data_IF_440586576896
#
_entry.id   IF_440586576896
#
_cell.length_a   1.000
_cell.length_b   1.000
_cell.length_c   1.000
_cell.angle_alpha   90.00
_cell.angle_beta   90.00
_cell.angle_gamma   90.00
#
_symmetry.space_group_name_H-M   'P 1'
#
loop_
_entity.id
_entity.type
_entity.pdbx_description
1 polymer ?
#
# COMPACT_ATOMS: atom_id res chain seq x y z
N UNK A 1 -98.15 36.15 -15.04
CA UNK A 1 -97.37 36.45 -14.74
C UNK A 1 -96.03 35.51 -14.11
N UNK A 2 -95.74 35.96 -14.33
CA UNK A 2 -93.83 35.37 -13.60
C UNK A 2 -93.67 33.83 -13.82
N UNK A 3 -92.53 33.35 -14.68
CA UNK A 3 -91.77 32.37 -14.42
C UNK A 3 -90.42 32.72 -13.40
N UNK A 4 -89.74 32.12 -13.48
CA UNK A 4 -88.99 31.12 -13.44
C UNK A 4 -88.16 30.30 -12.83
N UNK A 5 -87.89 29.17 -12.30
CA UNK A 5 -86.82 27.98 -13.25
C UNK A 5 -85.36 27.54 -12.27
N UNK A 6 -85.30 26.48 -11.51
CA UNK A 6 -84.08 25.78 -11.92
C UNK A 6 -83.16 25.71 -10.92
N UNK A 7 -82.47 24.70 -10.13
CA UNK A 7 -81.28 23.61 -10.40
C UNK A 7 -80.22 23.62 -9.65
N UNK A 8 -80.09 22.54 -8.35
CA UNK A 8 -78.88 21.54 -8.51
C UNK A 8 -77.59 22.01 -7.28
N UNK A 9 -77.48 20.93 -6.53
CA UNK A 9 -76.42 19.55 -6.01
C UNK A 9 -74.63 20.15 -5.46
N UNK A 10 -74.61 20.11 -4.45
CA UNK A 10 -73.67 19.12 -4.07
C UNK A 10 -72.58 19.63 -3.14
N UNK A 11 -72.19 18.96 -2.14
CA UNK A 11 -71.41 19.11 -1.00
C UNK A 11 -69.59 20.05 -1.28
N UNK A 12 -68.87 20.49 -0.22
CA UNK A 12 -68.01 20.69 0.15
C UNK A 12 -67.22 20.81 1.30
N UNK A 13 -66.78 20.10 1.95
CA UNK A 13 -64.91 19.63 2.56
C UNK A 13 -64.36 21.18 2.73
N UNK A 14 -64.26 21.15 4.06
CA UNK A 14 -63.06 22.38 4.44
C UNK A 14 -61.78 21.76 4.32
N UNK A 15 -60.89 22.93 4.02
CA UNK A 15 -59.32 22.68 3.49
C UNK A 15 -58.97 23.70 4.29
N UNK A 16 -57.42 22.42 5.64
CA UNK A 16 -56.81 23.23 6.56
C UNK A 16 -56.12 23.44 5.71
N UNK A 17 -55.28 24.05 5.25
CA UNK A 17 -54.17 24.65 4.74
C UNK A 17 -52.70 24.52 5.46
N UNK A 18 -51.88 23.50 5.92
CA UNK A 18 -50.95 23.44 6.34
C UNK A 18 -49.67 24.13 4.89
N UNK A 19 -49.24 24.67 5.00
CA UNK A 19 -48.22 25.25 4.34
C UNK A 19 -46.93 24.92 4.90
N UNK A 20 -46.70 23.63 4.38
CA UNK A 20 -45.16 22.83 4.49
C UNK A 20 -44.45 23.95 4.09
N UNK A 21 -43.84 24.60 4.67
CA UNK A 21 -42.21 25.72 4.25
C UNK A 21 -41.11 24.44 4.00
N UNK A 22 -41.14 23.84 2.67
CA UNK A 22 -39.76 22.91 2.66
C UNK A 22 -38.96 24.20 2.73
N UNK A 23 -37.99 24.38 3.56
CA UNK A 23 -37.01 24.85 3.60
C UNK A 23 -35.65 23.99 3.37
N UNK A 24 -35.54 23.83 1.72
CA UNK A 24 -34.31 23.68 1.11
C UNK A 24 -33.51 23.76 1.68
N UNK A 25 -33.11 23.56 2.61
CA UNK A 25 -31.63 23.26 3.56
C UNK A 25 -30.76 22.55 2.62
N UNK A 26 -30.14 23.11 1.12
CA UNK A 26 -29.18 22.82 0.13
C UNK A 26 -27.61 23.17 1.21
N UNK A 27 -27.87 23.00 2.55
CA UNK A 27 -26.63 22.28 2.81
C UNK A 27 -25.71 21.18 2.49
N UNK A 28 -24.95 21.37 1.33
CA UNK A 28 -24.42 20.46 1.16
C UNK A 28 -23.18 20.14 2.76
N UNK A 29 -23.97 19.20 3.40
CA UNK A 29 -22.63 18.53 3.69
C UNK A 29 -22.03 17.79 2.92
N UNK A 30 -20.82 18.92 2.31
CA UNK A 30 -19.47 19.14 1.80
C UNK A 30 -18.93 18.04 2.26
N UNK A 31 -19.23 16.07 1.68
CA UNK A 31 -19.13 14.58 1.93
C UNK A 31 -17.06 15.22 2.20
N UNK A 32 -16.48 14.41 3.32
CA UNK A 32 -15.05 14.69 3.42
C UNK A 32 -15.22 14.02 1.93
N UNK A 33 -14.21 14.23 1.39
CA UNK A 33 -13.01 12.94 0.45
C UNK A 33 -12.14 12.46 0.99
N UNK A 34 -12.12 11.43 0.02
CA UNK A 34 -10.66 10.29 0.53
C UNK A 34 -10.21 9.82 -0.63
N UNK A 35 -9.27 10.81 -0.86
CA UNK A 35 -8.66 10.80 -2.55
C UNK A 35 -7.00 10.06 -2.63
N UNK A 36 -7.06 9.25 -1.27
CA UNK A 36 -6.01 8.21 -1.11
C UNK A 36 -6.22 7.41 -0.51
N UNK A 37 -5.07 5.77 -0.67
CA UNK A 37 -5.76 4.56 0.04
C UNK A 37 -5.84 4.49 1.21
N UNK A 38 -4.95 5.51 1.81
CA UNK A 38 -4.63 5.78 3.38
C UNK A 38 -5.41 7.27 3.32
N UNK A 39 -6.40 7.62 3.49
CA UNK A 39 -6.95 8.66 3.46
C UNK A 39 -5.93 10.33 2.76
N UNK A 40 -4.65 10.05 2.85
CA UNK A 40 -4.26 10.95 2.34
C UNK A 40 -2.52 10.78 2.20
N UNK A 41 -1.82 11.52 1.66
CA UNK A 41 -0.63 11.18 1.47
C UNK A 41 0.39 10.51 2.32
N UNK A 42 0.01 11.15 3.95
CA UNK A 42 1.04 10.96 4.94
C UNK A 42 0.04 9.57 5.47
N UNK A 43 -0.64 8.75 5.30
CA UNK A 43 -1.26 7.46 5.44
C UNK A 43 -1.41 7.71 6.49
N UNK A 44 -2.40 8.65 7.06
CA UNK A 44 -2.95 9.34 8.44
C UNK A 44 -3.98 7.99 8.67
N UNK A 45 -4.77 7.66 7.60
CA UNK A 45 -6.12 6.97 7.63
C UNK A 45 -7.07 7.23 9.05
N UNK A 46 -7.42 8.47 8.93
CA UNK A 46 -8.52 9.27 10.04
C UNK A 46 -9.00 10.07 9.12
N UNK A 47 -10.04 10.08 9.48
CA UNK A 47 -11.51 10.96 8.84
C UNK A 47 -11.48 12.13 10.33
N UNK A 48 -12.00 13.28 10.13
CA UNK A 48 -12.76 13.94 11.81
C UNK A 48 -14.13 14.07 11.72
N UNK A 49 -14.55 13.36 10.60
CA UNK A 49 -15.98 13.40 10.19
C UNK A 49 -16.54 12.33 11.37
N UNK A 50 -17.37 13.18 12.49
CA UNK A 50 -17.85 12.49 13.57
C UNK A 50 -19.33 12.41 13.72
N UNK A 51 -20.17 12.12 12.34
CA UNK A 51 -21.49 11.81 12.34
C UNK A 51 -21.91 10.18 12.79
N UNK A 52 -20.69 9.38 12.74
CA UNK A 52 -20.82 7.78 13.31
C UNK A 52 -20.03 7.70 14.85
N UNK A 53 -20.24 7.60 15.87
CA UNK A 53 -19.32 7.40 17.32
C UNK A 53 -19.84 6.59 17.85
N UNK A 54 -19.68 6.22 18.74
CA UNK A 54 -19.59 4.91 19.77
C UNK A 54 -21.28 5.70 20.76
N UNK A 55 -21.84 6.32 20.56
CA UNK A 55 -23.60 6.37 20.85
C UNK A 55 -24.33 6.11 20.01
N UNK A 56 -24.30 5.67 18.49
CA UNK A 56 -24.88 5.82 17.61
C UNK A 56 -24.33 5.00 16.88
N UNK A 57 -23.20 4.15 16.78
CA UNK A 57 -22.50 2.87 15.95
C UNK A 57 -23.80 1.74 15.59
N UNK A 58 -24.47 0.97 16.60
CA UNK A 58 -25.31 0.48 16.88
C UNK A 58 -26.99 0.56 15.84
N UNK A 59 -26.86 1.57 15.18
CA UNK A 59 -27.55 2.40 14.25
C UNK A 59 -27.42 2.04 12.37
N UNK A 60 -26.36 1.90 12.61
CA UNK A 60 -25.60 1.73 11.07
C UNK A 60 -26.16 0.63 10.72
N UNK A 61 -26.26 0.82 8.92
CA UNK A 61 -27.42 -0.41 8.17
C UNK A 61 -26.51 -0.33 6.82
N UNK A 62 -26.70 -1.20 6.46
CA UNK A 62 -26.33 -1.12 4.50
C UNK A 62 -27.36 -0.65 3.66
N UNK A 63 -26.76 0.62 3.51
CA UNK A 63 -27.30 1.02 2.13
C UNK A 63 -27.19 0.92 1.01
N UNK A 64 -26.85 0.72 0.11
CA UNK A 64 -26.27 -0.34 -1.05
C UNK A 64 -24.95 -1.33 -0.68
N UNK A 65 -25.52 -2.17 -1.99
CA UNK A 65 -23.84 -2.86 -2.70
C UNK A 65 -23.51 -2.74 -3.91
N UNK A 66 -22.36 -3.03 -3.94
CA UNK A 66 -21.43 -2.84 -5.38
C UNK A 66 -20.68 -4.22 -5.49
N UNK A 67 -21.40 -4.73 -6.69
CA UNK A 67 -20.14 -5.99 -7.07
C UNK A 67 -19.84 -5.65 -8.14
N UNK A 68 -18.41 -4.93 -8.33
CA UNK A 68 -17.40 -5.17 -9.37
C UNK A 68 -17.94 -6.00 -10.47
N UNK A 69 -17.18 -5.57 -11.76
CA UNK A 69 -17.44 -6.65 -12.73
C UNK A 69 -16.60 -7.59 -13.21
N UNK A 70 -16.12 -8.30 -11.88
CA UNK A 70 -14.78 -9.15 -11.71
C UNK A 70 -15.54 -10.47 -11.16
N UNK A 71 -16.84 -10.92 -10.76
CA UNK A 71 -17.58 -11.65 -10.25
C UNK A 71 -17.13 -13.14 -11.09
N UNK A 72 -17.54 -12.93 -12.25
CA UNK A 72 -17.50 -14.24 -13.18
C UNK A 72 -15.90 -14.37 -12.96
N UNK A 73 -14.90 -13.19 -13.78
CA UNK A 73 -13.64 -14.25 -13.30
C UNK A 73 -13.39 -14.44 -12.16
N UNK A 74 -13.51 -14.17 -10.86
CA UNK A 74 -13.23 -14.58 -9.26
C UNK A 74 -14.20 -16.11 -9.21
N UNK A 75 -14.72 -16.53 -10.31
CA UNK A 75 -15.50 -17.66 -10.02
C UNK A 75 -15.21 -18.86 -10.92
N UNK A 76 -14.05 -18.55 -11.84
CA UNK A 76 -13.62 -19.51 -12.62
C UNK A 76 -12.70 -20.11 -12.07
N UNK A 77 -12.88 -22.08 -12.00
CA UNK A 77 -12.17 -22.57 -11.60
C UNK A 77 -10.40 -22.64 -11.22
N UNK A 78 -10.08 -22.30 -12.51
CA UNK A 78 -8.47 -21.38 -12.98
C UNK A 78 -7.56 -20.10 -12.50
N UNK A 79 -8.49 -19.23 -11.52
CA UNK A 79 -8.47 -18.21 -11.10
C UNK A 79 -8.19 -18.19 -9.33
N UNK A 80 -7.71 -17.76 -9.20
CA UNK A 80 -6.98 -17.49 -7.61
C UNK A 80 -7.09 -16.07 -7.23
N UNK A 81 -7.21 -15.41 -6.17
CA UNK A 81 -7.51 -14.34 -5.47
C UNK A 81 -7.33 -14.12 -4.12
N UNK A 82 -6.46 -13.13 -3.46
CA UNK A 82 -5.90 -13.03 -2.17
C UNK A 82 -7.12 -12.38 -1.10
N UNK A 83 -8.14 -12.66 -1.54
CA UNK A 83 -9.07 -11.36 -1.15
C UNK A 83 -9.21 -9.97 -1.95
N UNK A 84 -10.27 -9.42 -1.33
CA UNK A 84 -10.67 -8.04 -1.79
C UNK A 84 -9.85 -7.15 -0.88
N UNK A 85 -8.97 -6.46 -1.45
CA UNK A 85 -8.01 -5.48 -0.80
C UNK A 85 -8.20 -4.07 -1.21
N UNK A 86 -8.63 -3.83 -1.88
CA UNK A 86 -8.92 -2.30 -2.73
C UNK A 86 -9.67 -1.67 -1.73
N UNK A 87 -8.55 -0.33 -1.73
CA UNK A 87 -9.96 0.90 -0.70
C UNK A 87 -10.40 2.06 -1.51
N UNK A 88 -11.49 2.36 -1.74
CA UNK A 88 -12.07 2.62 -2.76
C UNK A 88 -11.31 4.47 -2.18
N UNK A 89 -11.43 5.16 -3.69
CA UNK A 89 -10.88 6.84 -3.11
C UNK A 89 -12.49 7.36 -3.70
N UNK A 90 -12.34 8.07 -2.91
CA UNK A 90 -13.60 9.48 -3.15
C UNK A 90 -12.93 10.95 -3.35
N UNK A 91 -13.42 11.17 -4.75
CA UNK A 91 -12.89 12.35 -5.56
C UNK A 91 -13.78 12.71 -5.90
N UNK A 92 -14.14 14.22 -5.98
CA UNK A 92 -15.05 15.17 -6.64
C UNK A 92 -16.96 14.77 -6.24
N UNK A 93 -16.72 13.80 -5.19
CA UNK A 93 -18.12 13.00 -5.37
C UNK A 93 -18.25 11.86 -5.72
N UNK A 94 -17.51 11.19 -6.54
CA UNK A 94 -17.38 9.86 -7.05
C UNK A 94 -16.27 8.75 -6.10
N UNK A 95 -17.44 7.40 -5.88
CA UNK A 95 -16.16 6.56 -5.87
C UNK A 95 -15.15 5.89 -6.69
N UNK A 96 -14.25 5.70 -6.81
CA UNK A 96 -13.46 5.02 -7.90
C UNK A 96 -12.55 3.62 -6.88
N UNK A 97 -13.26 2.66 -7.22
CA UNK A 97 -12.31 1.39 -7.27
C UNK A 97 -11.66 0.53 -8.08
N UNK A 98 -10.72 -0.12 -7.57
CA UNK A 98 -9.74 -0.99 -8.35
C UNK A 98 -10.15 -2.15 -7.99
N UNK A 99 -10.29 -3.36 -8.69
CA UNK A 99 -11.20 -4.93 -8.21
C UNK A 99 -9.44 -5.54 -8.31
N UNK A 100 -9.45 -6.99 -7.32
CA UNK A 100 -8.47 -7.73 -7.59
C UNK A 100 -7.68 -8.01 -8.94
N UNK A 101 -8.39 -8.13 -9.62
CA UNK A 101 -8.65 -9.01 -11.07
C UNK A 101 -8.41 -7.40 -12.11
N UNK A 102 -7.86 -6.09 -11.55
CA UNK A 102 -7.80 -5.10 -12.13
C UNK A 102 -8.55 -4.05 -13.34
N UNK A 103 -9.70 -4.14 -12.96
CA UNK A 103 -11.25 -3.64 -13.40
C UNK A 103 -11.31 -2.35 -12.56
N UNK A 104 -11.07 -1.35 -13.08
CA UNK A 104 -11.33 -0.04 -12.25
C UNK A 104 -12.92 0.35 -12.48
N UNK A 105 -13.64 0.95 -11.65
CA UNK A 105 -14.75 1.28 -11.28
C UNK A 105 -14.90 2.64 -11.03
N UNK A 106 -15.71 3.54 -11.26
CA UNK A 106 -16.59 4.69 -11.17
C UNK A 106 -17.92 4.38 -10.85
N UNK A 107 -18.45 4.70 -9.45
CA UNK A 107 -19.47 4.64 -8.83
C UNK A 107 -20.25 5.55 -8.07
N UNK A 108 -21.67 6.34 -8.44
CA UNK A 108 -21.99 7.02 -7.37
C UNK A 108 -22.22 6.55 -5.92
N UNK A 109 -21.68 7.38 -5.43
CA UNK A 109 -21.91 6.89 -3.90
C UNK A 109 -22.93 7.14 -2.91
N UNK A 110 -24.20 7.57 -3.81
CA UNK A 110 -25.08 7.68 -3.30
C UNK A 110 -26.21 6.44 -3.79
N UNK A 111 -26.16 5.94 -4.56
CA UNK A 111 -26.96 5.17 -5.15
C UNK A 111 -26.42 3.82 -5.26
N UNK A 112 -25.20 3.77 -5.05
CA UNK A 112 -24.00 2.72 -5.90
C UNK A 112 -23.88 1.97 -7.34
N UNK A 113 -24.81 2.62 -8.15
CA UNK A 113 -25.31 2.96 -9.44
C UNK A 113 -23.68 3.34 -9.87
N UNK A 114 -22.86 2.14 -11.31
CA UNK A 114 -21.97 2.36 -12.04
C UNK A 114 -22.14 3.22 -12.90
N UNK A 115 -20.94 4.51 -12.95
CA UNK A 115 -21.06 5.55 -14.01
C UNK A 115 -19.86 4.82 -15.14
N UNK A 116 -18.99 4.20 -15.03
CA UNK A 116 -18.10 4.11 -16.23
C UNK A 116 -17.11 2.86 -15.40
N UNK A 117 -16.78 2.04 -16.13
CA UNK A 117 -15.89 0.78 -16.11
C UNK A 117 -14.62 1.00 -16.97
N UNK A 118 -13.18 0.64 -16.35
CA UNK A 118 -12.31 0.36 -17.14
C UNK A 118 -11.54 -1.08 -16.95
N UNK A 119 -11.80 -2.00 -18.18
CA UNK A 119 -10.77 -2.97 -18.16
C UNK A 119 -9.90 -3.41 -18.38
N UNK A 120 -8.60 -3.48 -18.48
CA UNK A 120 -7.29 -3.70 -19.33
C UNK A 120 -7.06 -5.08 -19.90
N UNK A 121 -8.19 -6.03 -19.14
CA UNK A 121 -8.04 -7.67 -19.39
C UNK A 121 -6.56 -7.88 -19.05
N UNK A 122 -5.87 -7.84 -17.79
CA UNK A 122 -5.25 -7.84 -17.07
C UNK A 122 -4.79 -9.88 -16.78
N UNK A 123 -5.94 -10.27 -16.59
CA UNK A 123 -6.82 -11.32 -15.88
C UNK A 123 -6.57 -12.07 -16.80
N UNK A 124 -6.50 -11.85 -18.27
CA UNK A 124 -6.48 -13.06 -19.45
C UNK A 124 -5.20 -14.03 -19.44
N UNK A 125 -4.33 -12.47 -19.04
CA UNK A 125 -2.90 -13.15 -19.20
C UNK A 125 -2.59 -13.46 -17.73
N UNK A 126 -3.19 -14.93 -16.88
CA UNK A 126 -3.46 -15.33 -16.13
C UNK A 126 -1.78 -15.98 -15.59
N UNK A 127 -1.11 -15.40 -14.69
CA UNK A 127 0.65 -15.51 -13.96
C UNK A 127 0.65 -14.72 -12.79
N UNK A 128 1.40 -15.03 -12.15
CA UNK A 128 1.89 -14.20 -10.81
C UNK A 128 0.61 -13.74 -9.91
N UNK A 129 0.72 -12.64 -9.53
CA UNK A 129 -0.16 -11.96 -9.35
C UNK A 129 -1.43 -11.05 -9.28
N UNK A 130 -1.80 -12.77 -10.06
CA UNK A 130 -3.85 -12.30 -10.90
C UNK A 130 -4.29 -12.13 -9.29
N UNK A 131 -5.21 -11.60 -9.49
CA UNK A 131 -6.20 -11.61 -8.43
C UNK A 131 -5.78 -10.74 -6.95
N UNK A 132 -4.22 -9.93 -7.03
CA UNK A 132 -3.95 -9.01 -5.99
C UNK A 132 -3.39 -7.88 -6.45
N UNK A 133 -4.62 -7.08 -6.55
CA UNK A 133 -4.46 -5.88 -6.37
C UNK A 133 -5.10 -4.59 -4.73
N UNK A 134 -4.03 -4.05 -4.66
CA UNK A 134 -4.21 -3.34 -2.92
C UNK A 134 -5.03 -1.69 -3.22
N UNK A 135 -5.43 -1.40 -4.19
CA UNK A 135 -6.05 0.17 -4.76
C UNK A 135 -5.37 0.98 -5.93
N UNK A 136 -5.86 1.61 -6.16
CA UNK A 136 -5.12 3.20 -7.05
C UNK A 136 -4.87 4.13 -6.08
N UNK A 137 -4.49 5.33 -6.93
CA UNK A 137 -3.78 6.32 -6.59
C UNK A 137 -4.23 7.52 -7.60
N UNK A 138 -4.78 8.66 -6.97
CA UNK A 138 -5.00 9.77 -7.40
C UNK A 138 -4.36 10.65 -7.81
N UNK A 139 -4.06 11.50 -9.21
CA UNK A 139 -3.56 12.96 -8.78
C UNK A 139 -4.16 13.81 -10.30
N UNK A 140 -4.27 15.36 -9.17
CA UNK A 140 -4.95 16.20 -10.25
C UNK A 140 -3.59 17.48 -10.87
N UNK A 141 -4.18 18.06 -11.87
CA UNK A 141 -3.16 19.41 -11.93
C UNK A 141 -4.05 20.68 -12.17
N UNK A 142 -3.85 21.27 -12.77
CA UNK A 142 -4.68 22.96 -13.04
C UNK A 142 -5.71 21.96 -13.95
N UNK A 143 -5.47 21.17 -15.24
CA UNK A 143 -6.17 20.69 -16.25
C UNK A 143 -6.58 19.34 -16.50
N UNK A 144 -6.11 18.73 -15.46
CA UNK A 144 -6.22 16.84 -16.03
C UNK A 144 -6.66 16.51 -13.91
N UNK A 145 -7.24 15.57 -14.23
CA UNK A 145 -7.45 14.97 -12.79
C UNK A 145 -7.63 12.78 -13.42
N UNK A 146 -6.72 12.47 -12.62
CA UNK A 146 -6.49 11.10 -12.87
C UNK A 146 -6.50 9.85 -12.21
N UNK A 147 -6.90 9.05 -12.67
CA UNK A 147 -6.17 8.10 -11.60
C UNK A 147 -5.40 6.59 -12.35
N UNK A 148 -4.30 6.43 -11.30
CA UNK A 148 -3.45 5.65 -11.86
C UNK A 148 -3.20 4.28 -11.40
N UNK A 149 -3.09 3.38 -12.18
CA UNK A 149 -3.32 2.03 -11.68
C UNK A 149 -2.30 1.01 -11.84
N UNK A 150 -1.54 0.37 -11.37
CA UNK A 150 -0.64 -0.44 -11.36
C UNK A 150 -1.16 -1.99 -11.51
N UNK A 151 -1.18 -2.50 -12.58
CA UNK A 151 -1.74 -4.19 -12.72
C UNK A 151 -0.88 -5.24 -12.57
N UNK A 152 -1.32 -6.24 -12.40
CA UNK A 152 -0.98 -7.75 -12.31
C UNK A 152 0.22 -8.65 -13.27
N UNK A 153 -0.34 -7.46 -15.35
CA UNK A 153 0.84 -7.47 -15.91
C UNK A 153 1.76 -6.18 -16.00
N UNK A 154 2.62 -5.89 -15.03
CA UNK A 154 3.58 -4.99 -14.80
C UNK A 154 3.42 -4.11 -15.60
N UNK A 155 1.73 -3.28 -15.96
CA UNK A 155 2.12 -2.07 -16.72
C UNK A 155 1.46 -0.43 -15.42
N UNK A 156 1.40 0.59 -15.68
CA UNK A 156 1.14 1.79 -15.03
C UNK A 156 0.00 2.45 -15.93
N UNK A 157 -1.36 2.18 -15.41
CA UNK A 157 -1.92 3.30 -16.44
C UNK A 157 -2.45 4.38 -15.66
N UNK A 158 -2.73 5.23 -17.11
CA UNK A 158 -3.19 6.89 -16.27
C UNK A 158 -4.97 6.78 -17.04
N UNK A 159 -5.83 6.81 -15.96
CA UNK A 159 -7.19 6.72 -16.41
C UNK A 159 -7.89 7.55 -15.98
N UNK A 160 -8.63 8.85 -17.39
CA UNK A 160 -8.63 10.48 -17.11
C UNK A 160 -10.18 10.11 -16.61
N UNK A 161 -10.33 10.61 -15.11
CA UNK A 161 -11.87 10.47 -14.25
C UNK A 161 -13.36 10.27 -15.08
N UNK A 162 -13.37 11.67 -15.65
CA UNK A 162 -14.86 11.54 -16.12
C UNK A 162 -14.66 10.99 -17.62
N UNK A 163 -14.32 10.36 -18.04
CA UNK A 163 -14.58 9.42 -19.45
C UNK A 163 -13.90 7.94 -18.77
N UNK A 164 -13.15 7.75 -17.58
CA UNK A 164 -12.80 6.27 -17.53
C UNK A 164 -11.94 5.64 -19.08
N UNK A 165 -11.19 6.47 -19.46
CA UNK A 165 -10.41 5.65 -20.63
C UNK A 165 -8.90 6.61 -20.55
N UNK A 166 -8.21 5.75 -20.86
CA UNK A 166 -6.38 6.12 -20.97
C UNK A 166 -6.28 6.95 -21.27
N UNK A 167 -5.18 7.76 -20.51
CA UNK A 167 -5.10 9.21 -21.66
C UNK A 167 -3.66 8.96 -22.51
N UNK A 168 -4.17 9.36 -23.71
CA UNK A 168 -3.24 9.51 -24.85
C UNK A 168 -2.20 9.61 -25.21
N UNK A 169 -2.14 10.81 -23.81
CA UNK A 169 -0.37 11.48 -23.70
C UNK A 169 0.26 10.76 -22.75
N UNK A 170 -0.40 10.10 -22.44
CA UNK A 170 0.85 9.48 -20.84
C UNK A 170 1.33 7.93 -21.82
N UNK A 171 2.66 8.18 -21.27
CA UNK A 171 3.19 7.00 -22.06
C UNK A 171 2.73 6.59 -23.45
N UNK A 172 2.67 5.21 -23.14
CA UNK A 172 2.45 4.58 -24.88
C UNK A 172 0.43 4.44 -24.66
N UNK A 173 0.45 5.41 -25.14
CA UNK A 173 -1.17 5.82 -25.29
C UNK A 173 -2.09 5.63 -24.31
N UNK A 174 -1.29 6.19 -23.15
CA UNK A 174 -2.46 5.68 -21.57
C UNK A 174 -1.75 4.62 -20.77
N UNK A 175 -0.82 3.99 -20.70
CA UNK A 175 -0.19 3.55 -19.98
C UNK A 175 1.87 3.22 -19.93
N UNK A 176 2.31 3.11 -19.14
CA UNK A 176 4.07 2.67 -19.03
C UNK A 176 3.98 1.38 -18.86
N UNK A 177 5.20 0.37 -19.75
CA UNK A 177 5.37 -0.70 -19.71
C UNK A 177 6.80 -0.79 -18.45
N UNK A 178 6.32 -1.36 -16.88
CA UNK A 178 7.16 -1.42 -16.03
C UNK A 178 8.04 -2.79 -16.05
N UNK A 179 7.73 -3.74 -17.14
CA UNK A 179 8.74 -4.46 -17.30
C UNK A 179 10.15 -4.01 -17.84
N UNK A 180 10.51 -2.62 -18.99
CA UNK A 180 10.76 -1.99 -19.48
C UNK A 180 12.03 -0.87 -18.46
N UNK A 181 12.69 -0.75 -18.82
CA UNK A 181 13.82 0.30 -18.15
C UNK A 181 14.58 0.06 -16.92
N UNK A 182 14.38 -1.39 -16.21
CA UNK A 182 15.20 -2.18 -14.95
C UNK A 182 16.52 -2.47 -15.37
N UNK A 183 17.23 -2.71 -14.79
CA UNK A 183 18.84 -2.58 -15.21
C UNK A 183 19.13 -3.96 -15.71
N UNK A 184 17.96 -4.95 -15.39
CA UNK A 184 18.78 -6.51 -16.29
C UNK A 184 17.09 -6.80 -16.58
N UNK A 185 17.10 -7.64 -17.79
CA UNK A 185 15.82 -8.39 -18.23
C UNK A 185 15.36 -9.41 -16.99
N UNK A 186 14.35 -9.08 -16.99
CA UNK A 186 12.96 -10.09 -15.47
C UNK A 186 12.52 -11.13 -16.24
N UNK A 187 12.28 -11.96 -15.26
CA UNK A 187 10.89 -13.15 -15.32
C UNK A 187 9.66 -12.19 -15.08
N UNK A 188 8.95 -11.50 -16.05
CA UNK A 188 7.13 -11.35 -16.12
C UNK A 188 6.23 -11.36 -15.10
N UNK A 189 6.48 -13.25 -15.17
CA UNK A 189 5.86 -13.89 -14.65
C UNK A 189 6.20 -14.23 -13.27
N UNK A 190 6.70 -13.09 -12.55
CA UNK A 190 6.78 -13.20 -11.06
C UNK A 190 7.01 -11.48 -10.81
N UNK A 191 6.96 -10.69 -11.66
CA UNK A 191 6.56 -8.78 -11.70
C UNK A 191 5.45 -7.97 -11.94
N UNK A 192 4.90 -7.57 -10.98
CA UNK A 192 4.08 -7.08 -11.10
C UNK A 192 3.90 -5.40 -10.03
N UNK A 193 2.75 -4.78 -10.12
CA UNK A 193 2.06 -3.54 -9.01
C UNK A 193 1.21 -3.62 -8.30
N UNK A 194 1.09 -4.21 -7.43
CA UNK A 194 0.07 -5.03 -6.55
C UNK A 194 -0.43 -4.00 -4.95
N UNK A 195 0.01 -2.82 -4.95
CA UNK A 195 -0.07 -1.84 -4.31
C UNK A 195 -0.26 -0.15 -5.29
N UNK A 196 -0.64 0.28 -4.28
CA UNK A 196 -1.05 1.57 -5.42
C UNK A 196 0.26 2.51 -4.97
N UNK A 197 0.80 3.20 -6.27
CA UNK A 197 1.97 4.23 -6.76
C UNK A 197 1.03 5.63 -5.17
N UNK A 198 2.54 6.06 -5.33
CA UNK A 198 2.03 6.98 -4.56
C UNK A 198 2.46 8.34 -5.08
N UNK A 199 1.45 9.80 -5.48
CA UNK A 199 2.21 10.62 -6.02
C UNK A 199 2.19 12.17 -4.95
N UNK A 200 3.97 12.37 -5.38
CA UNK A 200 4.34 13.28 -4.32
C UNK A 200 4.73 14.50 -5.69
N UNK A 201 3.62 15.92 -5.68
CA UNK A 201 3.59 17.00 -6.52
C UNK A 201 3.26 16.33 -7.94
N UNK A 202 4.32 16.13 -9.06
CA UNK A 202 4.05 15.47 -10.39
C UNK A 202 4.63 14.70 -10.81
N UNK A 203 5.06 13.68 -9.48
CA UNK A 203 6.00 12.28 -9.82
C UNK A 203 5.20 11.61 -8.90
N UNK A 204 4.72 10.65 -9.88
CA UNK A 204 4.11 9.32 -9.55
C UNK A 204 5.56 8.45 -9.45
N UNK A 205 5.34 8.20 -8.20
CA UNK A 205 6.38 6.76 -7.59
C UNK A 205 6.02 5.24 -7.75
N UNK A 206 6.67 4.56 -8.43
CA UNK A 206 6.09 2.95 -8.25
C UNK A 206 6.94 2.01 -7.90
N UNK A 207 6.73 1.15 -6.85
CA UNK A 207 7.07 -0.16 -6.31
C UNK A 207 6.68 -1.36 -7.47
N UNK A 208 6.81 -2.04 -6.48
CA UNK A 208 6.47 -3.39 -6.95
C UNK A 208 6.48 -4.37 -6.34
N UNK A 209 5.68 -5.65 -6.65
CA UNK A 209 5.53 -6.79 -6.01
C UNK A 209 6.14 -7.81 -6.84
N UNK A 210 6.94 -8.72 -6.47
CA UNK A 210 8.19 -9.58 -6.32
C UNK A 210 8.01 -11.02 -6.05
N UNK A 211 7.64 -12.54 -6.75
CA UNK A 211 7.62 -13.31 -6.02
C UNK A 211 8.76 -13.72 -5.15
N UNK A 212 8.59 -14.15 -3.90
CA UNK A 212 9.28 -15.06 -3.22
C UNK A 212 10.13 -16.71 -3.91
N UNK A 213 11.36 -16.35 -3.84
CA UNK A 213 11.58 -17.56 -3.87
C UNK A 213 11.73 -18.90 -2.94
N UNK A 214 10.90 -19.53 -2.74
CA UNK A 214 10.49 -20.95 -1.74
C UNK A 214 11.42 -21.98 -1.76
N UNK A 215 11.50 -22.36 -2.84
CA UNK A 215 12.27 -23.69 -3.44
C UNK A 215 13.77 -23.28 -4.36
N UNK A 216 15.39 -23.58 -4.34
CA UNK A 216 15.80 -22.89 -4.67
C UNK A 216 15.67 -23.57 -5.97
N UNK A 217 15.60 -22.37 -7.47
CA UNK A 217 16.59 -22.81 -8.61
C UNK A 217 17.65 -21.28 -8.88
N UNK A 218 18.66 -21.09 -9.74
CA UNK A 218 19.93 -20.33 -9.09
C UNK A 218 19.88 -18.94 -9.41
N UNK A 219 20.84 -18.42 -7.92
CA UNK A 219 20.55 -17.20 -8.47
C UNK A 219 21.81 -16.69 -9.20
N UNK A 220 21.40 -16.78 -10.55
CA UNK A 220 21.95 -15.88 -11.70
C UNK A 220 21.25 -14.64 -12.21
N UNK A 221 19.97 -14.32 -12.07
CA UNK A 221 19.39 -13.01 -12.24
C UNK A 221 17.96 -12.60 -11.34
N UNK A 222 18.17 -12.46 -10.30
CA UNK A 222 17.17 -12.17 -9.91
C UNK A 222 16.10 -10.91 -10.15
N UNK A 223 15.42 -10.68 -10.06
CA UNK A 223 14.48 -10.06 -10.57
C UNK A 223 14.51 -8.58 -9.63
N UNK A 224 15.60 -7.32 -10.34
CA UNK A 224 15.02 -6.08 -9.61
C UNK A 224 14.29 -5.31 -9.12
N UNK A 225 13.88 -4.94 -7.67
CA UNK A 225 13.02 -4.51 -7.03
C UNK A 225 13.06 -2.54 -6.98
N UNK A 226 13.60 -2.17 -8.18
CA UNK A 226 13.88 -0.89 -7.94
C UNK A 226 12.56 -0.08 -8.31
N UNK A 227 12.80 1.46 -7.43
CA UNK A 227 11.92 1.87 -7.88
C UNK A 227 11.67 2.96 -8.46
N UNK A 228 10.86 3.33 -8.89
CA UNK A 228 10.90 4.56 -10.10
C UNK A 228 10.22 5.56 -10.08
N UNK A 229 10.38 6.77 -10.36
CA UNK A 229 9.67 8.25 -10.27
C UNK A 229 9.36 8.22 -11.92
N UNK A 230 8.14 9.16 -12.17
CA UNK A 230 7.57 9.16 -13.85
C UNK A 230 6.72 10.47 -13.70
N UNK A 231 6.92 11.40 -14.26
CA UNK A 231 6.64 12.49 -14.49
C UNK A 231 4.98 11.63 -14.67
N UNK A 232 3.96 12.51 -14.16
CA UNK A 232 2.77 12.34 -13.95
C UNK A 232 1.72 13.28 -15.32
N UNK A 233 2.19 14.09 -15.85
CA UNK A 233 1.56 14.37 -17.20
C UNK A 233 1.91 13.75 -17.86
N UNK A 234 3.25 13.01 -18.34
CA UNK A 234 3.58 12.37 -19.34
C UNK A 234 3.86 11.02 -19.63
N UNK A 235 4.23 10.62 -18.41
CA UNK A 235 4.66 9.15 -17.98
C UNK A 235 6.41 8.77 -18.01
N UNK A 236 6.80 9.88 -18.97
CA UNK A 236 8.57 10.20 -18.73
C UNK A 236 9.11 9.37 -17.41
N UNK A 237 9.76 8.31 -17.37
CA UNK A 237 10.83 8.27 -16.61
C UNK A 237 11.48 9.45 -15.77
N UNK A 238 11.73 9.76 -14.78
CA UNK A 238 12.90 10.59 -14.53
C UNK A 238 13.34 10.25 -13.63
N UNK A 239 13.28 9.46 -12.99
CA UNK A 239 14.20 8.57 -12.23
C UNK A 239 14.13 7.14 -11.83
N UNK A 240 15.20 6.21 -11.33
CA UNK A 240 15.08 5.06 -10.86
C UNK A 240 16.17 4.96 -9.53
N UNK A 241 15.48 4.36 -8.60
CA UNK A 241 16.50 4.39 -7.39
C UNK A 241 17.00 2.71 -7.02
N UNK A 242 17.88 2.53 -7.08
CA UNK A 242 18.68 1.15 -7.33
C UNK A 242 18.56 0.49 -5.92
N UNK A 243 17.70 -0.36 -5.68
CA UNK A 243 17.63 -0.41 -3.79
C UNK A 243 18.26 -1.89 -3.52
N UNK A 244 18.72 -2.55 -4.24
CA UNK A 244 20.60 -3.17 -4.53
C UNK A 244 21.52 -2.05 -5.11
N UNK A 245 22.58 -1.48 -4.42
CA UNK A 245 23.16 -0.72 -4.93
C UNK A 245 24.50 -1.82 -5.68
N UNK A 246 24.83 -0.52 -6.86
CA UNK A 246 25.67 -0.97 -8.04
C UNK A 246 27.09 -0.69 -7.31
N UNK A 247 27.79 -1.20 -8.02
CA UNK A 247 29.07 -0.71 -8.18
C UNK A 247 29.50 0.53 -7.68
N UNK A 248 30.20 1.33 -6.86
CA UNK A 248 30.75 2.90 -6.85
C UNK A 248 29.32 3.44 -6.23
N UNK A 249 28.28 2.82 -5.96
CA UNK A 249 27.15 3.51 -5.48
C UNK A 249 27.24 3.29 -3.41
N UNK A 250 26.35 4.00 -2.83
CA UNK A 250 26.25 4.14 -1.42
C UNK A 250 25.76 2.92 -1.54
N UNK A 251 26.87 2.45 -0.17
CA UNK A 251 26.02 0.94 0.38
C UNK A 251 26.71 -0.46 -0.14
N UNK A 252 26.88 -0.17 -1.43
CA UNK A 252 27.56 -1.60 -2.27
C UNK A 252 28.56 -2.15 -1.07
N UNK A 253 29.16 -1.52 -0.94
CA UNK A 253 30.27 -1.71 0.34
C UNK A 253 30.28 -3.08 1.40
N UNK A 254 28.83 -3.10 1.37
CA UNK A 254 28.00 -4.11 2.27
C UNK A 254 27.52 -5.45 1.75
N UNK A 255 28.08 -5.51 0.60
CA UNK A 255 27.81 -6.32 -0.12
C UNK A 255 28.84 -7.13 -0.78
N UNK A 256 29.14 -8.60 0.08
CA UNK A 256 30.13 -9.70 -0.12
C UNK A 256 30.17 -9.96 -1.34
N UNK A 257 31.32 -10.92 -2.15
CA UNK A 257 31.34 -11.56 -2.85
C UNK A 257 30.20 -11.53 -4.58
N UNK A 258 30.34 -10.23 -4.84
CA UNK A 258 29.71 -9.14 -5.68
C UNK A 258 28.25 -10.19 -5.74
N UNK A 259 27.69 -10.36 -4.57
CA UNK A 259 26.26 -10.79 -5.21
C UNK A 259 25.50 -9.87 -5.30
N UNK A 260 25.27 -8.56 -4.94
CA UNK A 260 24.47 -7.02 -5.44
C UNK A 260 24.46 -7.34 -6.85
N UNK A 261 25.40 -8.00 -7.99
CA UNK A 261 25.08 -8.48 -9.38
C UNK A 261 24.23 -9.77 -9.45
N UNK A 262 23.91 -10.64 -8.88
CA UNK A 262 23.27 -11.86 -8.76
C UNK A 262 21.56 -10.81 -8.03
N UNK A 263 21.71 -10.92 -7.22
CA UNK A 263 20.64 -10.77 -6.19
C UNK A 263 19.93 -9.37 -6.57
N UNK A 264 19.22 -9.23 -5.86
CA UNK A 264 17.49 -8.06 -6.49
C UNK A 264 16.22 -8.65 -5.29
N UNK A 265 14.92 -8.77 -5.96
CA UNK A 265 14.04 -8.00 -4.78
C UNK A 265 14.49 -6.69 -3.87
N UNK A 266 14.02 -6.71 -2.90
CA UNK A 266 14.67 -5.59 -2.00
C UNK A 266 13.46 -4.48 -2.87
N UNK A 267 12.33 -4.62 -3.18
CA UNK A 267 10.91 -3.87 -3.74
C UNK A 267 10.00 -4.02 -2.92
N UNK A 268 9.86 -2.61 -3.04
CA UNK A 268 8.59 -1.92 -2.29
C UNK A 268 7.26 -2.23 -2.48
N UNK A 269 6.50 -3.73 -2.24
CA UNK A 269 5.57 -3.82 -2.27
C UNK A 269 4.36 -3.62 -1.11
N UNK A 270 4.36 -2.61 -0.64
CA UNK A 270 3.76 -2.23 0.46
C UNK A 270 3.12 -1.20 -0.45
N UNK A 271 2.47 0.02 0.36
CA UNK A 271 2.07 1.27 0.00
C UNK A 271 3.30 1.91 0.60
N UNK A 272 3.30 3.41 0.09
CA UNK A 272 4.52 4.19 0.17
C UNK A 272 4.10 5.69 1.03
N UNK A 273 4.12 6.46 1.48
CA UNK A 273 4.07 7.56 1.90
C UNK A 273 4.39 8.62 1.43
N UNK A 274 3.87 10.00 1.16
CA UNK A 274 4.51 11.20 0.44
C UNK A 274 4.49 12.77 1.72
N UNK A 275 5.29 13.67 1.91
CA UNK A 275 4.96 15.24 2.77
C UNK A 275 4.98 16.12 1.29
N UNK A 276 4.39 16.10 1.02
CA UNK A 276 4.16 17.10 -0.35
C UNK A 276 4.88 18.61 -0.21
N UNK A 277 4.62 19.10 1.36
CA UNK A 277 5.84 20.32 1.74
C UNK A 277 7.01 19.68 1.66
N UNK A 278 7.37 18.70 1.64
CA UNK A 278 9.15 18.85 1.62
C UNK A 278 9.88 18.28 0.36
N UNK A 279 8.37 17.43 -0.16
CA UNK A 279 8.89 17.13 -1.46
C UNK A 279 9.49 15.79 -1.67
N UNK A 280 9.52 14.94 -0.36
CA UNK A 280 9.41 13.20 0.18
C UNK A 280 8.77 12.34 0.01
N UNK A 281 9.23 11.40 -0.56
CA UNK A 281 8.64 10.26 -0.22
C UNK A 281 9.29 9.12 0.08
N UNK A 282 8.33 8.26 1.25
CA UNK A 282 9.16 7.23 2.30
C UNK A 282 9.03 6.09 1.66
N UNK A 283 10.16 5.02 1.67
CA UNK A 283 10.15 4.02 0.95
C UNK A 283 10.18 2.61 1.62
N UNK A 284 9.26 1.72 2.38
CA UNK A 284 9.54 0.76 3.00
C UNK A 284 10.10 -0.48 2.20
N UNK A 285 11.16 -0.68 2.40
CA UNK A 285 12.06 -1.22 1.17
C UNK A 285 11.74 -2.91 1.97
N UNK A 286 11.55 -4.09 1.34
CA UNK A 286 11.58 -5.47 1.49
C UNK A 286 13.13 -6.21 1.58
N UNK A 287 12.63 -7.35 1.83
CA UNK A 287 13.90 -8.38 2.16
C UNK A 287 14.03 -8.82 0.80
N UNK A 288 15.72 -8.86 0.31
CA UNK A 288 16.06 -9.38 -0.41
C UNK A 288 15.89 -10.74 -0.89
N UNK A 289 15.85 -11.36 -1.67
CA UNK A 289 16.12 -12.91 -1.88
C UNK A 289 17.56 -13.57 -1.36
N UNK A 290 17.78 -14.91 -1.30
CA UNK A 290 16.42 -15.62 -0.76
C UNK A 290 16.02 -14.51 0.63
N UNK A 291 14.27 -14.79 0.79
CA UNK A 291 14.03 -14.13 2.37
C UNK A 291 14.40 -14.70 3.47
N UNK A 292 15.02 -16.05 3.15
CA UNK A 292 14.71 -17.03 4.65
C UNK A 292 16.21 -18.20 4.38
N UNK A 293 17.27 -17.46 3.54
CA UNK A 293 18.72 -17.57 3.75
C UNK A 293 20.01 -16.92 2.82
N UNK A 294 20.70 -16.47 4.02
CA UNK A 294 21.65 -15.36 3.24
C UNK A 294 23.05 -15.79 2.90
N UNK A 295 23.40 -17.12 3.33
CA UNK A 295 24.36 -17.28 3.05
C UNK A 295 25.80 -17.05 1.60
N UNK A 296 24.68 -17.01 0.27
CA UNK A 296 25.46 -16.64 -0.78
C UNK A 296 25.66 -14.86 -1.14
N UNK A 297 24.86 -14.28 -0.14
CA UNK A 297 25.26 -12.57 -0.26
C UNK A 297 25.80 -12.05 1.28
N UNK A 298 26.74 -12.63 1.87
CA UNK A 298 27.51 -11.97 3.15
C UNK A 298 27.31 -10.64 2.90
N UNK A 299 27.22 -9.72 4.35
CA UNK A 299 27.46 -8.34 4.85
C UNK A 299 25.75 -7.60 4.90
N UNK A 300 25.73 -6.60 5.14
CA UNK A 300 24.97 -6.01 5.87
C UNK A 300 23.58 -6.17 4.83
N UNK A 301 24.08 -5.58 3.83
CA UNK A 301 23.28 -6.24 2.52
C UNK A 301 21.91 -4.85 2.15
N UNK A 302 22.42 -3.83 2.59
CA UNK A 302 21.91 -2.47 2.36
C UNK A 302 21.65 -1.83 0.85
N UNK A 303 20.44 -2.03 0.44
CA UNK A 303 19.30 -1.20 0.93
C UNK A 303 18.02 -2.39 1.57
N UNK A 304 18.29 -3.59 1.94
CA UNK A 304 17.51 -4.81 2.16
C UNK A 304 16.91 -3.99 3.59
N UNK A 305 15.41 -4.30 3.51
CA UNK A 305 14.13 -4.36 4.94
C UNK A 305 15.07 -3.01 5.45
N UNK A 306 14.95 -1.52 4.84
CA UNK A 306 15.48 -0.35 5.00
C UNK A 306 14.19 0.62 4.64
N UNK A 307 13.82 1.69 5.56
CA UNK A 307 12.79 2.97 4.90
C UNK A 307 14.27 3.60 4.64
N UNK A 308 13.74 4.03 3.38
CA UNK A 308 14.98 5.23 2.53
C UNK A 308 13.19 6.61 2.44
N UNK A 309 13.97 7.79 2.50
CA UNK A 309 13.67 9.23 1.95
C UNK A 309 14.56 9.65 0.88
N UNK A 310 13.23 9.57 -0.22
CA UNK A 310 14.34 10.28 -1.06
C UNK A 310 13.45 11.54 -2.05
N UNK A 311 14.54 12.63 -2.27
CA UNK A 311 13.51 13.68 -2.93
C UNK A 311 12.53 13.33 -4.13
N UNK A 312 11.58 13.39 -3.90
CA UNK A 312 10.21 12.89 -5.28
C UNK A 312 10.42 13.11 -6.67
N UNK A 313 10.98 14.30 -6.74
CA UNK A 313 11.42 15.17 -8.22
C UNK A 313 12.65 14.63 -8.64
N UNK A 314 13.25 14.03 -8.06
CA UNK A 314 15.46 13.34 -8.61
C UNK A 314 15.38 11.95 -8.11
N UNK A 315 14.88 11.67 -7.57
CA UNK A 315 15.25 10.22 -6.85
C UNK A 315 16.07 9.74 -6.06
N UNK A 316 16.97 11.01 -5.76
CA UNK A 316 18.14 11.45 -4.75
C UNK A 316 17.80 10.84 -3.16
N UNK A 317 18.91 10.35 -2.65
CA UNK A 317 18.61 9.80 -1.69
C UNK A 317 19.07 10.80 -0.54
N UNK A 318 17.57 11.00 0.39
CA UNK A 318 18.03 12.28 1.79
C UNK A 318 18.86 11.73 2.75
N UNK A 319 17.85 10.91 3.10
CA UNK A 319 18.37 9.57 4.45
C UNK A 319 17.79 8.40 4.18
N UNK A 320 18.44 7.22 4.89
CA UNK A 320 17.84 6.22 5.51
C UNK A 320 18.36 5.37 6.67
N UNK A 321 17.17 4.18 6.96
CA UNK A 321 17.67 3.80 8.17
C UNK A 321 17.22 2.31 8.32
N UNK A 322 18.24 1.44 8.14
CA UNK A 322 18.28 -0.14 7.87
C UNK A 322 18.10 -0.43 9.35
N UNK A 323 16.29 -1.49 9.25
CA UNK A 323 15.54 -2.09 10.51
C UNK A 323 16.44 -3.01 10.48
N UNK A 324 16.85 -3.97 9.45
CA UNK A 324 17.06 -5.70 9.85
C UNK A 324 18.64 -5.75 8.88
N UNK A 325 19.96 -5.89 9.70
CA UNK A 325 20.90 -6.11 9.10
C UNK A 325 20.95 -7.42 8.60
N UNK A 326 21.49 -7.88 7.43
CA UNK A 326 21.80 -9.08 6.87
C UNK A 326 20.44 -10.03 7.25
N UNK A 327 19.05 -9.72 6.50
CA UNK A 327 17.66 -10.33 6.51
C UNK A 327 17.77 -12.40 6.19
N UNK A 328 17.15 -12.81 7.16
CA UNK A 328 17.23 -14.15 7.20
C UNK A 328 15.73 -14.91 7.37
N UNK A 329 14.59 -13.55 7.57
CA UNK A 329 13.46 -14.01 8.39
C UNK A 329 12.36 -13.40 7.22
N UNK A 330 12.64 -12.41 6.36
CA UNK A 330 10.96 -12.29 5.42
C UNK A 330 10.68 -11.07 6.53
N UNK A 331 11.66 -11.02 7.40
CA UNK A 331 10.88 -9.44 8.34
C UNK A 331 11.01 -8.12 7.68
N UNK A 332 10.49 -7.50 6.74
CA UNK A 332 10.10 -6.49 6.16
C UNK A 332 9.08 -5.61 6.61
N UNK A 333 9.39 -4.21 6.51
CA UNK A 333 7.82 -3.25 6.62
C UNK A 333 6.48 -3.74 5.58
N UNK A 334 5.75 -4.19 6.31
CA UNK A 334 4.49 -4.80 5.63
C UNK A 334 3.69 -3.54 5.38
N UNK A 335 4.01 -2.12 5.40
CA UNK A 335 2.72 -1.12 5.48
C UNK A 335 3.55 0.75 5.53
N UNK A 336 3.28 1.06 4.96
CA UNK A 336 3.33 2.80 4.77
C UNK A 336 3.62 3.26 6.03
N UNK A 337 4.94 4.00 6.43
CA UNK A 337 5.19 4.63 7.56
C UNK A 337 3.55 6.00 7.33
N UNK A 338 3.61 6.13 8.55
CA UNK A 338 2.38 6.99 9.06
C UNK A 338 3.22 8.28 9.31
N UNK A 339 3.10 9.53 9.19
CA UNK A 339 3.45 10.65 8.38
C UNK A 339 2.71 11.56 10.17
N UNK A 340 3.39 11.67 11.01
CA UNK A 340 2.68 12.36 11.87
C UNK A 340 3.50 12.96 12.64
N UNK A 341 3.21 14.97 13.33
CA UNK A 341 3.94 15.89 14.40
C UNK A 341 3.56 15.45 15.59
N UNK A 342 4.28 15.11 16.44
CA UNK A 342 4.08 14.92 17.73
C UNK A 342 5.17 16.02 18.25
N UNK A 343 4.83 15.63 20.09
CA UNK A 343 6.21 16.96 21.00
C UNK A 343 6.32 15.79 21.74
N UNK A 344 7.70 15.77 21.62
CA UNK A 344 8.45 15.30 22.98
C UNK A 344 9.04 16.07 23.83
N UNK A 345 8.89 16.04 24.72
CA UNK A 345 9.60 16.96 25.67
C UNK A 345 9.48 18.59 25.81
N UNK A 346 8.59 18.38 25.03
CA UNK A 346 8.19 19.97 25.07
C UNK A 346 8.73 20.62 23.06
N UNK A 347 9.52 19.30 22.43
CA UNK A 347 10.00 19.67 21.00
C UNK A 347 9.15 19.18 20.45
N UNK A 348 8.18 20.06 19.49
CA UNK A 348 7.58 19.69 18.05
C UNK A 348 8.26 18.94 16.91
N UNK A 349 8.22 17.64 17.08
CA UNK A 349 9.24 17.03 15.86
C UNK A 349 7.95 16.29 14.60
N UNK A 350 8.47 16.79 13.49
CA UNK A 350 8.01 15.69 12.43
C UNK A 350 8.17 14.51 11.94
N UNK A 351 7.45 13.59 12.88
CA UNK A 351 8.32 12.64 12.77
C UNK A 351 7.33 11.13 12.10
N UNK A 352 8.17 10.22 11.96
CA UNK A 352 7.00 9.14 11.09
C UNK A 352 7.21 8.01 11.89
N UNK A 353 6.37 6.99 11.76
CA UNK A 353 6.07 5.71 12.37
C UNK A 353 5.98 4.95 11.64
N UNK A 354 6.88 3.70 11.50
CA UNK A 354 6.94 2.40 10.55
C UNK A 354 6.71 0.98 11.15
N UNK A 355 5.69 0.27 10.84
CA UNK A 355 5.60 -0.97 11.50
C UNK A 355 6.45 -2.10 10.84
N UNK A 356 6.77 -3.19 11.07
CA UNK A 356 7.52 -3.70 10.66
C UNK A 356 7.07 -5.29 11.29
N UNK A 357 7.29 -6.42 10.29
CA UNK A 357 7.12 -7.90 10.72
C UNK A 357 7.85 -8.48 12.24
N UNK A 358 8.78 -7.82 12.60
CA UNK A 358 9.27 -7.80 13.87
C UNK A 358 8.30 -7.61 15.44
N UNK A 359 7.31 -7.05 14.80
CA UNK A 359 6.35 -6.41 15.59
C UNK A 359 6.88 -4.75 16.54
N UNK A 360 7.76 -3.85 15.73
CA UNK A 360 8.44 -3.04 16.34
C UNK A 360 8.21 -1.82 15.59
N UNK A 361 7.27 -0.78 15.76
CA UNK A 361 7.22 0.30 15.45
C UNK A 361 8.68 1.10 15.75
N UNK A 362 9.47 1.40 14.54
CA UNK A 362 10.22 2.72 14.69
C UNK A 362 9.67 4.31 14.18
N UNK A 363 10.37 5.19 14.96
CA UNK A 363 9.69 6.41 15.10
C UNK A 363 10.61 7.01 14.97
N UNK A 364 10.93 8.07 14.21
CA UNK A 364 12.11 9.16 13.22
C UNK A 364 11.73 9.89 12.82
N UNK A 365 12.53 10.97 13.28
CA UNK A 365 11.96 12.40 12.39
C UNK A 365 12.09 12.42 10.69
N UNK A 366 10.76 12.68 10.04
CA UNK A 366 10.89 12.17 9.07
C UNK A 366 11.82 13.14 8.14
N UNK A 367 12.15 14.28 8.62
CA UNK A 367 13.13 15.32 7.77
C UNK A 367 14.45 14.98 7.56
N UNK A 368 15.29 14.15 8.73
CA UNK A 368 16.57 14.57 9.07
C UNK A 368 16.66 12.35 8.91
N UNK A 369 15.97 11.16 9.35
CA UNK A 369 15.76 10.14 9.58
C UNK A 369 16.64 9.38 10.97
N UNK A 370 16.82 10.85 11.56
CA UNK A 370 17.30 10.28 13.27
C UNK A 370 16.09 9.41 14.19
N UNK A 371 16.69 9.06 14.64
CA UNK A 371 15.72 8.12 16.06
C UNK A 371 14.87 9.21 16.79
N UNK A 372 13.65 9.51 16.56
CA UNK A 372 12.69 10.19 17.75
C UNK A 372 13.34 9.70 19.61
N UNK A 373 13.54 8.80 19.54
CA UNK A 373 14.13 7.66 21.01
C UNK A 373 15.27 6.64 20.39
N UNK A 374 15.82 6.15 21.33
CA UNK A 374 16.70 5.46 21.38
C UNK A 374 16.36 4.37 20.66
N UNK A 375 17.09 3.80 19.48
CA UNK A 375 17.54 2.24 19.14
C UNK A 375 18.32 1.56 19.34
N UNK A 376 18.16 0.67 20.00
CA UNK A 376 19.92 0.14 20.31
C UNK A 376 20.03 -0.99 19.47
N UNK A 377 21.66 -1.30 19.16
CA UNK A 377 22.16 -2.09 18.71
C UNK A 377 21.98 -3.27 20.14
N UNK A 378 21.44 -4.47 19.86
CA UNK A 378 21.34 -5.51 20.71
C UNK A 378 22.00 -7.04 19.86
N UNK A 379 22.58 -7.65 20.69
CA UNK A 379 23.41 -9.06 20.27
C UNK A 379 21.75 -10.13 20.16
N UNK A 380 22.16 -10.21 18.66
CA UNK A 380 21.25 -12.04 18.18
C UNK A 380 21.69 -12.93 18.17
N UNK A 381 20.93 -14.17 18.35
CA UNK A 381 21.58 -15.79 18.03
C UNK A 381 22.29 -15.94 16.40
N UNK A 382 23.40 -16.31 16.63
CA UNK A 382 24.09 -16.36 15.50
C UNK A 382 23.58 -17.96 14.75
N UNK A 383 23.88 -17.74 13.25
CA UNK A 383 23.27 -18.46 12.52
C UNK A 383 24.13 -20.30 12.46
N UNK A 384 23.33 -21.22 13.12
CA UNK A 384 23.98 -22.63 13.03
C UNK A 384 23.88 -23.28 11.61
N UNK A 385 22.94 -22.69 10.61
CA UNK A 385 22.62 -23.35 9.53
C UNK A 385 23.91 -23.36 8.61
N UNK A 386 24.28 -24.47 7.65
CA UNK A 386 25.56 -24.25 6.91
C UNK A 386 25.51 -23.37 6.08
N UNK A 387 27.22 -22.47 5.85
CA UNK A 387 27.21 -21.37 5.17
C UNK A 387 26.44 -20.64 5.31
N UNK A 388 25.47 -19.59 6.00
CA UNK A 388 25.05 -18.57 6.82
C UNK A 388 25.55 -18.01 7.53
N UNK A 389 25.70 -16.81 7.72
CA UNK A 389 26.09 -15.53 8.44
C UNK A 389 25.32 -14.57 8.71
N UNK A 390 24.69 -15.02 10.10
CA UNK A 390 23.63 -13.80 10.58
C UNK A 390 24.46 -12.21 11.16
N UNK A 391 23.95 -11.49 10.82
CA UNK A 391 24.04 -10.55 11.53
C UNK A 391 24.91 -10.53 13.52
N UNK A 392 25.71 -9.55 13.85
CA UNK A 392 25.85 -9.78 15.31
C UNK A 392 24.70 -9.34 15.95
N UNK A 393 24.36 -8.49 15.58
CA UNK A 393 23.65 -7.00 16.35
C UNK A 393 21.93 -7.26 15.83
N UNK A 394 20.89 -6.70 16.36
CA UNK A 394 19.63 -6.11 15.24
C UNK A 394 19.37 -4.19 16.29
N UNK A 395 19.03 -3.79 15.48
CA UNK A 395 18.26 -2.14 15.93
C UNK A 395 17.13 -2.76 16.62
N UNK A 396 16.70 -2.42 18.31
CA UNK A 396 15.77 -2.82 18.77
C UNK A 396 15.21 -1.45 19.27
N UNK A 397 14.03 -0.58 18.80
CA UNK A 397 13.28 0.63 19.31
C UNK A 397 13.47 0.13 20.91
N UNK A 398 13.43 1.30 21.70
CA UNK A 398 13.26 1.61 22.80
C UNK A 398 11.86 1.97 23.15
N UNK A 399 10.95 2.56 21.97
CA UNK A 399 9.41 3.06 22.01
C UNK A 399 9.34 3.37 20.74
N UNK A 400 7.81 2.75 20.25
CA UNK A 400 7.17 2.62 21.66
C UNK A 400 7.30 0.83 21.98
N UNK A 401 6.59 0.44 23.04
CA UNK A 401 7.20 -1.13 23.26
C UNK A 401 6.49 -1.44 21.89
N UNK A 402 7.03 -2.91 21.84
CA UNK A 402 6.49 -3.90 20.81
C UNK A 402 4.87 -4.30 21.10
N UNK A 403 4.03 -4.55 19.46
CA UNK A 403 2.83 -4.40 19.83
C UNK A 403 2.29 -5.81 19.48
N UNK A 404 3.83 -7.03 19.06
CA UNK A 404 3.19 -8.36 19.67
C UNK A 404 4.85 -8.73 20.60
N UNK A 405 3.83 -10.59 20.37
CA UNK A 405 5.10 -11.50 21.13
C UNK A 405 6.60 -11.10 20.70
N UNK A 406 7.75 -11.00 21.13
CA UNK A 406 8.99 -10.86 20.96
C UNK A 406 9.74 -12.35 20.91
N UNK A 407 9.61 -13.32 20.35
CA UNK A 407 10.00 -14.92 20.10
C UNK A 407 8.92 -15.77 20.68
N UNK A 408 9.17 -16.86 21.12
CA UNK A 408 8.54 -18.06 21.28
C UNK A 408 8.95 -18.49 23.04
N UNK A 409 8.31 -18.90 24.24
CA UNK A 409 8.21 -18.67 25.28
C UNK A 409 8.03 -20.49 25.60
N UNK A 410 8.10 -20.69 26.88
CA UNK A 410 7.61 -22.20 27.03
C UNK A 410 6.30 -21.88 27.48
N UNK A 411 5.70 -20.32 28.32
CA UNK A 411 4.77 -20.06 28.46
C UNK A 411 3.49 -19.53 27.58
N UNK A 412 3.81 -19.96 26.21
CA UNK A 412 3.36 -19.32 25.45
C UNK A 412 2.45 -21.00 24.50
N UNK A 413 3.29 -21.86 25.16
CA UNK A 413 2.79 -23.22 24.70
C UNK A 413 1.61 -23.80 24.62
N UNK A 414 0.61 -24.27 24.36
CA UNK A 414 -0.83 -24.78 24.31
C UNK A 414 -0.47 -26.27 25.93
N UNK A 415 -1.18 -25.29 26.72
CA UNK A 415 -1.65 -26.03 27.76
C UNK A 415 -2.93 -26.95 27.99
N UNK A 416 -3.75 -26.52 27.11
CA UNK A 416 -5.22 -27.03 27.35
C UNK A 416 -5.23 -28.64 28.56
N UNK A 417 -3.97 -29.60 28.00
CA UNK A 417 -3.89 -30.41 28.95
C UNK A 417 -2.46 -31.00 29.29
N UNK A 418 -2.32 -31.41 30.39
CA UNK A 418 -1.10 -31.93 30.72
C UNK A 418 0.23 -32.56 29.81
N UNK A 419 -0.98 -33.63 28.72
CA UNK A 419 -0.18 -34.40 27.64
C UNK A 419 0.11 -33.38 26.19
N UNK A 420 -0.76 -32.39 26.16
CA UNK A 420 -0.67 -31.69 24.95
C UNK A 420 0.61 -30.73 25.56
N UNK A 421 0.87 -30.22 27.00
CA UNK A 421 2.09 -29.00 27.28
C UNK A 421 3.23 -30.19 27.06
N UNK A 422 2.99 -31.27 27.63
CA UNK A 422 4.50 -32.10 27.11
C UNK A 422 4.65 -32.42 25.88
N UNK A 423 3.97 -32.36 24.91
CA UNK A 423 3.97 -32.62 23.63
C UNK A 423 4.84 -31.11 22.79
N UNK A 424 4.04 -30.04 23.51
CA UNK A 424 4.49 -28.94 22.73
C UNK A 424 5.98 -28.52 23.03
N UNK A 425 6.00 -29.13 24.77
CA UNK A 425 7.39 -29.17 25.27
C UNK A 425 8.39 -29.79 24.53
N UNK A 426 8.17 -30.88 23.95
CA UNK A 426 8.96 -31.93 23.31
C UNK A 426 9.74 -31.09 21.94
N UNK A 427 8.16 -31.05 21.30
CA UNK A 427 8.23 -30.17 19.82
C UNK A 427 9.04 -29.09 20.19
N UNK A 428 9.30 -27.77 20.79
CA UNK A 428 9.94 -27.14 21.10
C UNK A 428 11.27 -27.35 21.09
N UNK A 429 11.96 -28.31 21.99
CA UNK A 429 13.36 -29.09 21.90
C UNK A 429 14.09 -29.05 20.69
N UNK A 430 13.34 -29.21 19.24
CA UNK A 430 13.60 -29.22 18.23
C UNK A 430 13.77 -28.35 17.75
N UNK A 431 13.28 -26.73 18.14
CA UNK A 431 14.00 -25.62 17.54
C UNK A 431 14.39 -24.99 17.95
N UNK A 432 15.11 -23.90 17.49
CA UNK A 432 15.95 -22.49 17.98
C UNK A 432 14.94 -21.70 18.20
N UNK A 433 14.59 -21.18 19.59
CA UNK A 433 13.72 -20.24 19.70
C UNK A 433 13.86 -18.60 19.94
N UNK A 434 14.60 -18.39 20.11
CA UNK A 434 14.80 -17.25 20.44
C UNK A 434 16.36 -16.84 21.51
#
# INVERSE_FOLDING_TARGET
>A
MTLTARKTHLMHRMQSLVCVLLILITGAVQGKEWPYYAADAKSSKYTPLSQIDGTNFARLQEVWRYMPPDKEIAEREDMWTDRNNGTPLMVDGVLYYGSPFNILCAVDPTSGEELWTFDPKSWEDYEGFTGTSRGIAYWSSSDKKRIFYGTSTDRLYSIDIETGQPDPEFGESGFIDLGEGLRRRIDRSRYAVTSPPVVCRDVVVVGSGITDWHDRPPAKYSTPGDVRGFDAHTGEQVWVFQTVPQEGEYGNDTWENDAYQTYGQANVWSAMSADDALGYVYLPISSTTHNHYGGERPGANLFSQTLVCLKAATGERVWHYQLIHHGLWNYDPPAPPVLVDIEVQGKAIKALALVSKQAFCYVLDRTTGEPVWPINEREVPQAKTPGEQSWPTQPFPSKPAPYDRQGLQEDDLIDFTPELREKALAILQLYDTG
#
